data_IF_699163927543
#
_entry.id   IF_699163927543
#
_cell.length_a   1.000
_cell.length_b   1.000
_cell.length_c   1.000
_cell.angle_alpha   90.00
_cell.angle_beta   90.00
_cell.angle_gamma   90.00
#
_symmetry.space_group_name_H-M   'P 1'
#
loop_
_entity.id
_entity.type
_entity.pdbx_description
1 polymer ?
#
# COMPACT_ATOMS: atom_id res chain seq x y z
N UNK A 1 -1.80 -12.31 9.13
CA UNK A 1 -1.61 -13.04 8.41
C UNK A 1 -0.08 -12.65 8.10
N UNK A 2 1.17 -13.77 7.52
CA UNK A 2 2.52 -13.42 7.56
C UNK A 2 2.51 -12.76 6.58
N UNK A 3 3.48 -12.03 6.82
CA UNK A 3 3.94 -11.19 5.30
C UNK A 3 4.30 -11.27 3.84
N UNK A 4 4.87 -12.54 3.74
CA UNK A 4 5.18 -12.94 2.52
C UNK A 4 3.89 -14.11 2.12
N UNK A 5 3.07 -14.49 2.75
CA UNK A 5 1.73 -15.01 2.46
C UNK A 5 1.00 -14.15 2.17
N UNK A 6 0.35 -12.74 2.71
CA UNK A 6 -0.01 -11.39 2.24
C UNK A 6 0.73 -11.01 0.55
N UNK A 7 1.58 -11.02 0.00
CA UNK A 7 1.93 -10.60 -1.08
C UNK A 7 1.94 -11.43 -2.25
N UNK A 8 1.33 -12.81 -1.25
CA UNK A 8 0.63 -13.63 -2.71
C UNK A 8 -0.23 -13.27 -3.02
N UNK A 9 -1.13 -12.26 -2.47
CA UNK A 9 -2.72 -12.01 -2.51
C UNK A 9 -2.74 -10.74 -2.69
N UNK A 10 -1.59 -9.80 -2.77
CA UNK A 10 -1.15 -8.35 -3.52
C UNK A 10 -2.12 -8.38 -5.01
N UNK A 11 -2.31 -7.27 -5.53
CA UNK A 11 -3.01 -7.39 -6.33
C UNK A 11 -2.94 -6.17 -7.64
N UNK A 12 -1.44 -6.31 -8.22
CA UNK A 12 -0.73 -4.95 -8.73
C UNK A 12 -2.30 -4.21 -9.91
N UNK A 13 -1.85 -3.07 -9.78
CA UNK A 13 -2.84 -2.03 -10.56
C UNK A 13 -3.18 -2.42 -12.19
N UNK A 14 -2.09 -3.03 -12.94
CA UNK A 14 -2.30 -3.88 -14.55
C UNK A 14 -3.07 -4.79 -14.54
N UNK A 15 -2.76 -5.85 -13.35
CA UNK A 15 -4.05 -6.93 -13.31
C UNK A 15 -5.00 -7.04 -12.50
N UNK A 16 -5.57 -5.57 -12.05
CA UNK A 16 -6.70 -5.69 -11.11
C UNK A 16 -8.03 -5.32 -12.32
N UNK A 17 -8.01 -5.25 -13.63
CA UNK A 17 -8.90 -5.40 -14.37
C UNK A 17 -9.38 -7.10 -14.83
N UNK A 18 -8.22 -7.86 -15.19
CA UNK A 18 -8.18 -9.50 -15.04
C UNK A 18 -8.73 -10.11 -13.84
N UNK A 19 -8.22 -9.23 -12.68
CA UNK A 19 -8.41 -10.01 -10.93
C UNK A 19 -9.88 -9.78 -11.50
N UNK A 20 -10.80 -8.39 -11.58
CA UNK A 20 -12.13 -8.46 -11.24
C UNK A 20 -12.95 -9.38 -12.19
N UNK A 21 -12.45 -9.54 -13.54
CA UNK A 21 -13.57 -10.12 -14.57
C UNK A 21 -13.02 -11.55 -13.87
N UNK A 22 -12.42 -12.38 -13.68
CA UNK A 22 -11.98 -13.84 -13.56
C UNK A 22 -13.17 -13.63 -11.68
N UNK A 23 -12.85 -12.98 -10.55
CA UNK A 23 -13.71 -13.33 -9.54
C UNK A 23 -15.21 -13.42 -9.67
N UNK A 24 -15.56 -12.13 -11.22
CA UNK A 24 -17.56 -12.22 -11.10
C UNK A 24 -17.64 -13.02 -12.23
N UNK A 25 -16.66 -13.73 -12.81
CA UNK A 25 -17.35 -15.46 -13.46
C UNK A 25 -17.25 -16.57 -12.97
N UNK A 26 -16.71 -16.14 -11.85
CA UNK A 26 -17.41 -17.90 -10.71
C UNK A 26 -19.02 -17.46 -10.71
N UNK A 27 -19.67 -19.07 -10.79
CA UNK A 27 -21.03 -19.44 -10.64
C UNK A 27 -22.10 -18.66 -9.78
N UNK A 28 -21.86 -18.26 -8.38
CA UNK A 28 -22.51 -17.93 -7.45
C UNK A 28 -22.04 -16.22 -7.05
N UNK A 29 -21.43 -15.90 -7.80
CA UNK A 29 -20.96 -14.54 -7.96
C UNK A 29 -21.66 -13.43 -9.14
N UNK A 30 -22.45 -12.52 -8.42
CA UNK A 30 -23.47 -11.58 -9.81
C UNK A 30 -22.53 -10.20 -9.91
N UNK A 31 -22.13 -9.66 -8.98
CA UNK A 31 -21.18 -8.75 -8.32
C UNK A 31 -19.59 -8.53 -8.53
N UNK A 32 -18.77 -7.34 -8.16
CA UNK A 32 -17.60 -8.21 -7.55
C UNK A 32 -16.35 -6.78 -7.37
N UNK A 33 -16.05 -5.93 -6.29
CA UNK A 33 -15.30 -5.34 -6.39
C UNK A 33 -13.61 -5.70 -5.86
N UNK A 34 -12.80 -5.43 -5.73
CA UNK A 34 -11.62 -6.09 -5.44
C UNK A 34 -10.72 -4.73 -4.88
N UNK A 35 -10.20 -5.09 -3.53
CA UNK A 35 -9.80 -3.93 -2.61
C UNK A 35 -8.59 -4.17 -2.53
N UNK A 36 -7.31 -3.93 -3.20
CA UNK A 36 -5.81 -4.43 -2.21
C UNK A 36 -5.09 -3.22 -2.50
N UNK A 37 -4.35 -3.05 -1.21
CA UNK A 37 -3.85 -1.99 -0.59
C UNK A 37 -2.13 -2.70 0.01
N UNK A 38 -1.80 -1.88 0.69
CA UNK A 38 -0.41 -2.45 1.75
C UNK A 38 -0.90 -3.21 3.15
N UNK A 39 -2.35 -3.07 3.19
CA UNK A 39 -2.98 -3.60 4.57
C UNK A 39 -3.88 -4.93 4.33
N UNK A 40 -4.62 -4.79 3.13
CA UNK A 40 -5.70 -5.71 2.84
C UNK A 40 -5.79 -5.90 1.52
N UNK A 41 -6.06 -6.96 1.33
CA UNK A 41 -7.00 -7.93 0.00
C UNK A 41 -8.34 -8.31 0.26
N UNK A 42 -8.90 -6.80 0.05
CA UNK A 42 -10.35 -7.81 -0.06
C UNK A 42 -11.25 -7.75 -1.37
N UNK A 43 -12.29 -8.82 -1.38
CA UNK A 43 -12.93 -9.09 -2.17
C UNK A 43 -14.20 -8.77 -1.60
N UNK A 44 -15.50 -7.91 -2.33
CA UNK A 44 -16.57 -7.29 -2.15
C UNK A 44 -17.47 -8.50 -3.05
N UNK A 45 -18.46 -8.98 -2.57
CA UNK A 45 -19.42 -9.63 -4.00
C UNK A 45 -20.83 -9.63 -3.26
N UNK A 46 -21.13 -9.17 -4.38
CA UNK A 46 -23.30 -9.94 -4.51
C UNK A 46 -22.99 -11.66 -4.81
N UNK A 47 -23.41 -11.97 -3.67
CA UNK A 47 -23.41 -13.39 -3.79
C UNK A 47 -24.84 -13.78 -3.95
N UNK A 48 -25.40 -14.43 -4.75
CA UNK A 48 -26.88 -15.36 -5.06
C UNK A 48 -27.08 -16.53 -3.70
N UNK A 49 -26.11 -17.49 -3.80
CA UNK A 49 -25.68 -18.41 -2.65
C UNK A 49 -24.61 -17.99 -1.64
N UNK A 50 -24.27 -17.51 -0.82
CA UNK A 50 -23.38 -17.13 0.69
C UNK A 50 -22.08 -18.45 0.29
N UNK A 51 -22.69 -19.75 0.61
CA UNK A 51 -21.87 -21.09 0.47
C UNK A 51 -21.15 -21.53 -0.80
N UNK A 52 -21.85 -20.97 -1.56
CA UNK A 52 -21.31 -21.15 -3.34
C UNK A 52 -20.33 -20.20 -3.47
N UNK A 53 -20.72 -18.61 -3.21
CA UNK A 53 -19.66 -17.35 -3.36
C UNK A 53 -18.91 -17.62 -2.46
N UNK A 54 -19.13 -17.88 -1.38
CA UNK A 54 -17.54 -18.53 -0.30
C UNK A 54 -16.33 -19.05 -1.05
N UNK A 55 -17.06 -20.06 -1.34
CA UNK A 55 -16.20 -21.41 -2.30
C UNK A 55 -15.62 -21.16 -3.20
N UNK A 56 -16.53 -20.36 -3.99
CA UNK A 56 -15.84 -19.67 -5.67
C UNK A 56 -15.28 -18.80 -5.04
N UNK A 57 -14.70 -18.18 -4.11
CA UNK A 57 -14.02 -16.62 -4.00
C UNK A 57 -12.77 -17.35 -3.29
N UNK A 58 -13.08 -18.68 -2.56
CA UNK A 58 -11.52 -19.25 -2.03
C UNK A 58 -11.00 -19.96 -3.18
N UNK A 59 -11.49 -20.65 -4.18
CA UNK A 59 -10.89 -21.09 -5.13
C UNK A 59 -10.32 -20.75 -5.68
N UNK A 60 -11.10 -18.99 -6.17
CA UNK A 60 -10.42 -17.84 -6.73
C UNK A 60 -8.96 -17.47 -5.97
N UNK A 61 -8.86 -17.39 -4.81
CA UNK A 61 -8.08 -16.91 -4.34
C UNK A 61 -6.83 -17.73 -4.66
N UNK A 62 -7.13 -19.13 -4.24
CA UNK A 62 -6.34 -19.99 -4.55
C UNK A 62 -5.25 -19.66 -5.65
N UNK A 63 -6.11 -19.58 -6.73
CA UNK A 63 -6.01 -19.58 -8.44
C UNK A 63 -5.00 -18.44 -8.33
N UNK A 64 -4.92 -17.55 -7.55
CA UNK A 64 -4.92 -15.54 -7.45
C UNK A 64 -2.83 -16.22 -6.76
N UNK A 65 -3.06 -17.15 -5.78
CA UNK A 65 -1.86 -17.09 -4.98
C UNK A 65 -0.98 -18.02 -5.37
N UNK A 66 -1.55 -19.18 -6.25
CA UNK A 66 -0.83 -20.14 -6.83
C UNK A 66 -0.34 -21.10 -5.27
N UNK A 67 -1.73 -21.15 -4.54
CA UNK A 67 -1.52 -21.99 -3.30
C UNK A 67 -2.65 -22.43 -2.84
N UNK A 68 -2.88 -24.03 -2.14
CA UNK A 68 -3.78 -24.81 -1.75
C UNK A 68 -4.71 -24.08 -0.53
N UNK A 69 -5.46 -23.72 -0.84
CA UNK A 69 -6.55 -22.94 -0.07
C UNK A 69 -6.54 -23.53 1.67
N UNK A 70 -5.91 -24.74 2.21
CA UNK A 70 -5.61 -24.97 3.47
C UNK A 70 -4.39 -24.48 3.74
N UNK A 71 -3.60 -23.36 3.18
CA UNK A 71 -2.06 -22.55 3.60
C UNK A 71 -2.73 -21.22 4.29
N UNK A 72 -3.78 -20.93 3.70
CA UNK A 72 -4.76 -19.80 3.85
C UNK A 72 -5.60 -19.66 4.56
N UNK A 73 -6.65 -20.44 5.15
CA UNK A 73 -7.66 -20.74 4.98
C UNK A 73 -8.03 -20.01 7.23
N UNK A 74 -6.44 -20.19 7.25
CA UNK A 74 -6.86 -19.72 9.12
C UNK A 74 -6.98 -18.18 8.98
N UNK A 75 -6.51 -17.26 8.03
CA UNK A 75 -6.34 -16.35 7.94
C UNK A 75 -7.40 -15.44 7.31
N UNK A 76 -8.29 -16.08 6.70
CA UNK A 76 -9.23 -15.54 5.99
C UNK A 76 -10.43 -15.08 6.86
N UNK A 77 -10.92 -13.88 6.84
CA UNK A 77 -12.15 -13.31 7.39
C UNK A 77 -13.41 -13.36 6.12
N UNK A 78 -14.29 -13.66 7.09
CA UNK A 78 -15.69 -13.35 5.98
C UNK A 78 -16.89 -12.23 6.63
N UNK A 79 -16.96 -11.35 6.39
CA UNK A 79 -18.27 -10.79 6.46
C UNK A 79 -19.58 -10.74 5.92
N UNK A 80 -21.01 -10.58 6.27
CA UNK A 80 -22.37 -10.61 5.18
C UNK A 80 -23.11 -10.04 5.29
N UNK A 81 -24.00 -9.13 4.67
CA UNK A 81 -24.79 -9.00 4.60
C UNK A 81 -24.66 -6.98 5.61
N UNK A 82 -25.29 -7.26 7.10
CA UNK A 82 -25.17 -6.08 7.57
C UNK A 82 -23.32 -5.31 8.14
N UNK A 83 -23.11 -7.00 8.28
CA UNK A 83 -21.58 -6.81 8.75
C UNK A 83 -20.91 -6.50 7.63
N UNK A 84 -20.73 -7.12 6.55
CA UNK A 84 -20.24 -6.81 5.08
C UNK A 84 -20.12 -5.27 4.99
N UNK A 85 -21.11 -3.87 5.03
CA UNK A 85 -21.34 -3.05 5.12
C UNK A 85 -20.84 -2.66 6.00
N UNK A 86 -20.80 -2.46 7.32
CA UNK A 86 -20.36 -1.61 8.18
C UNK A 86 -18.74 -1.79 8.20
N UNK A 87 -18.29 -3.04 7.95
CA UNK A 87 -16.83 -3.38 7.90
C UNK A 87 -16.40 -2.28 6.34
N UNK A 88 -17.42 -2.30 4.83
CA UNK A 88 -17.00 -1.49 3.89
C UNK A 88 -16.80 0.07 4.55
N UNK A 89 -17.82 0.65 5.23
CA UNK A 89 -18.02 1.61 5.60
C UNK A 89 -16.88 2.33 7.12
N UNK A 90 -16.28 1.25 7.73
CA UNK A 90 -14.95 1.24 9.03
C UNK A 90 -14.18 1.49 7.69
N UNK A 91 -13.67 0.67 7.12
CA UNK A 91 -12.75 0.88 6.20
C UNK A 91 -12.26 2.03 5.65
N UNK A 92 -13.79 2.55 4.95
CA UNK A 92 -13.78 3.96 4.48
C UNK A 92 -13.35 4.99 5.06
N UNK A 93 -14.12 4.73 6.10
CA UNK A 93 -13.70 5.98 7.04
C UNK A 93 -12.16 6.00 8.06
N UNK A 94 -11.07 4.65 7.41
CA UNK A 94 -10.04 5.02 8.23
C UNK A 94 -10.11 4.30 9.87
N UNK A 95 -11.10 3.61 10.18
CA UNK A 95 -11.11 3.33 11.82
C UNK A 95 -10.30 1.67 11.55
N UNK A 96 -10.52 0.80 10.25
CA UNK A 96 -9.50 -0.11 10.48
C UNK A 96 -8.58 0.06 9.29
N UNK A 97 -7.67 0.80 9.89
CA UNK A 97 -6.35 1.42 9.16
C UNK A 97 -5.07 0.78 9.99
N UNK A 98 -4.09 0.45 9.57
CA UNK A 98 -2.82 0.56 10.36
C UNK A 98 -2.53 1.54 10.98
N UNK A 99 -3.14 3.16 10.67
CA UNK A 99 -3.09 4.28 11.03
C UNK A 99 -4.46 5.08 11.13
N UNK A 100 -5.46 4.78 12.33
CA UNK A 100 -6.38 5.10 12.54
C UNK A 100 -6.89 6.42 12.12
N UNK A 101 -7.75 6.23 11.06
CA UNK A 101 -8.32 7.92 10.10
C UNK A 101 -7.48 8.37 9.16
N UNK A 102 -6.27 7.57 8.82
CA UNK A 102 -5.61 7.67 7.75
C UNK A 102 -6.89 8.16 6.34
N UNK A 103 -6.06 9.07 5.38
CA UNK A 103 -7.19 9.30 4.53
C UNK A 103 -6.67 8.84 2.76
N UNK A 104 -5.86 8.00 2.76
CA UNK A 104 -5.47 7.06 1.62
C UNK A 104 -6.13 6.15 1.03
N UNK A 105 -6.91 5.13 2.50
CA UNK A 105 -8.09 4.54 2.82
C UNK A 105 -8.72 4.57 1.43
N UNK A 106 -9.72 5.41 1.54
CA UNK A 106 -10.83 6.11 1.06
C UNK A 106 -10.69 6.94 -0.44
N UNK A 107 -9.77 6.66 -0.73
CA UNK A 107 -8.96 7.03 -2.28
C UNK A 107 -8.95 6.31 -2.71
N UNK A 108 -8.26 4.68 -1.98
CA UNK A 108 -8.30 3.50 -2.39
C UNK A 108 -9.22 2.65 -3.14
N UNK A 109 -10.33 2.76 -2.11
CA UNK A 109 -11.44 2.72 -1.96
C UNK A 109 -12.58 2.81 -3.28
N UNK A 110 -12.56 4.39 -3.23
CA UNK A 110 -12.94 4.96 -4.62
C UNK A 110 -12.19 4.72 -5.97
N UNK A 111 -11.19 4.51 -5.83
CA UNK A 111 -10.55 4.04 -7.40
C UNK A 111 -11.12 2.45 -7.27
N UNK A 112 -10.61 1.69 -6.38
CA UNK A 112 -10.93 0.27 -6.89
C UNK A 112 -12.24 0.12 -7.28
N UNK A 113 -13.27 0.65 -6.58
CA UNK A 113 -14.82 1.11 -7.15
C UNK A 113 -14.87 1.68 -8.89
N UNK A 114 -14.51 2.51 -8.84
CA UNK A 114 -14.56 2.74 -10.08
C UNK A 114 -13.79 2.20 -11.02
N UNK A 115 -12.20 1.52 -10.61
CA UNK A 115 -11.85 0.28 -11.84
C UNK A 115 -13.22 -0.82 -11.89
N UNK A 116 -13.91 -1.46 -10.76
CA UNK A 116 -14.56 -1.90 -11.42
C UNK A 116 -15.79 -1.78 -11.82
N UNK A 117 -16.19 -0.36 -12.06
CA UNK A 117 -17.24 0.17 -12.74
C UNK A 117 -16.32 0.07 -14.64
N UNK A 118 -15.63 0.74 -14.56
CA UNK A 118 -15.35 0.34 -15.70
C UNK A 118 -14.94 -0.84 -16.39
N UNK A 119 -14.67 -2.01 -15.70
CA UNK A 119 -14.44 -3.41 -15.92
C UNK A 119 -16.17 -4.06 -16.18
N UNK A 120 -17.05 -3.08 -16.08
CA UNK A 120 -18.62 -4.05 -15.54
C UNK A 120 -18.57 -4.56 -14.43
N UNK A 121 -17.76 -5.17 -13.82
CA UNK A 121 -17.97 -6.15 -12.68
C UNK A 121 -18.95 -5.81 -11.54
N UNK A 122 -19.14 -4.50 -11.20
CA UNK A 122 -20.12 -3.70 -10.19
C UNK A 122 -21.11 -4.11 -10.69
N UNK A 123 -22.30 -4.06 -9.75
CA UNK A 123 -23.99 -4.15 -10.38
C UNK A 123 -25.02 -3.06 -9.88
N UNK A 124 -26.17 -2.95 -9.56
CA UNK A 124 -27.06 -1.92 -8.74
C UNK A 124 -26.27 -1.75 -6.87
N UNK A 125 -26.40 -3.01 -5.95
CA UNK A 125 -25.88 -3.33 -5.30
C UNK A 125 -25.04 -3.10 -4.35
N UNK A 126 -23.76 -3.57 -5.33
CA UNK A 126 -22.12 -2.72 -4.96
C UNK A 126 -21.83 -1.29 -5.20
N UNK A 127 -22.91 -0.61 -6.53
CA UNK A 127 -22.97 0.29 -6.67
C UNK A 127 -23.24 0.94 -5.71
N UNK A 128 -24.71 0.50 -4.86
CA UNK A 128 -25.27 1.64 -3.57
C UNK A 128 -24.32 1.23 -2.20
N UNK A 129 -23.56 0.50 -2.23
CA UNK A 129 -22.82 -0.01 -0.87
C UNK A 129 -21.33 1.21 -0.69
N UNK A 130 -20.70 1.02 -2.06
CA UNK A 130 -19.83 1.58 -2.26
C UNK A 130 -19.81 3.54 -2.16
N UNK A 131 -20.71 3.98 -3.02
CA UNK A 131 -21.69 5.29 -2.96
C UNK A 131 -21.60 5.70 -1.78
N UNK A 132 -22.30 4.88 -0.69
CA UNK A 132 -22.54 5.36 0.65
C UNK A 132 -21.54 5.17 1.46
N UNK A 133 -20.80 4.07 1.20
CA UNK A 133 -19.41 4.21 2.15
C UNK A 133 -18.65 5.72 1.80
N UNK A 134 -18.55 6.07 0.45
CA UNK A 134 -17.56 7.08 0.31
C UNK A 134 -18.40 8.65 1.10
N UNK A 135 -19.55 9.02 0.64
CA UNK A 135 -20.78 9.58 1.51
C UNK A 135 -20.20 9.75 2.94
N UNK A 136 -20.87 8.54 3.75
CA UNK A 136 -20.36 8.03 4.80
C UNK A 136 -19.08 8.79 5.50
N UNK A 137 -17.61 8.01 4.88
CA UNK A 137 -16.14 8.22 4.68
C UNK A 137 -16.44 10.03 5.08
N UNK A 138 -17.02 10.54 3.65
CA UNK A 138 -16.34 12.16 3.55
C UNK A 138 -17.21 12.64 4.74
N UNK A 139 -18.55 12.26 5.84
CA UNK A 139 -19.17 12.95 7.06
C UNK A 139 -18.50 12.83 8.03
N UNK A 140 -17.94 11.45 7.85
CA UNK A 140 -16.74 11.30 9.33
C UNK A 140 -15.87 12.60 9.41
N UNK A 141 -15.01 12.51 7.65
CA UNK A 141 -13.66 13.59 7.78
C UNK A 141 -14.55 15.18 8.14
N UNK A 142 -15.41 15.46 7.82
CA UNK A 142 -15.96 16.61 8.20
C UNK A 142 -16.28 16.86 9.00
N UNK A 143 -17.24 16.26 9.63
CA UNK A 143 -18.05 16.15 11.12
C UNK A 143 -16.99 15.96 12.51
N UNK A 144 -16.14 14.90 12.02
CA UNK A 144 -15.37 14.98 13.01
C UNK A 144 -14.17 15.13 13.54
N UNK A 145 -13.30 15.21 14.18
CA UNK A 145 -11.81 15.12 14.37
C UNK A 145 -10.94 14.26 13.76
N UNK A 146 -11.76 12.94 13.50
CA UNK A 146 -10.98 12.09 13.19
C UNK A 146 -9.43 12.03 11.76
N UNK A 147 -9.97 12.84 10.77
CA UNK A 147 -8.71 13.66 9.77
C UNK A 147 -7.79 14.20 10.75
N UNK A 148 -8.37 15.29 11.88
CA UNK A 148 -7.31 16.41 12.42
C UNK A 148 -6.27 15.18 13.20
N UNK A 149 -4.83 15.64 12.78
CA UNK A 149 -3.74 15.08 13.56
C UNK A 149 -3.97 13.90 13.93
N UNK A 150 -4.61 13.05 12.27
CA UNK A 150 -4.16 11.82 11.81
C UNK A 150 -2.71 11.54 12.23
N UNK A 151 -1.86 10.65 12.59
CA UNK A 151 -0.85 9.82 12.29
C UNK A 151 -0.82 9.69 10.68
N UNK A 152 0.61 9.57 9.50
CA UNK A 152 0.45 9.06 8.51
C UNK A 152 1.40 7.75 8.58
N UNK A 153 0.78 6.53 7.77
CA UNK A 153 2.44 6.04 7.83
C UNK A 153 3.39 6.34 7.45
N UNK A 154 3.93 7.43 6.44
CA UNK A 154 5.08 7.76 6.19
C UNK A 154 5.49 8.58 7.38
N UNK A 155 4.69 9.13 8.91
CA UNK A 155 5.60 10.14 9.83
C UNK A 155 5.54 8.68 10.51
N UNK A 156 4.73 7.73 11.13
CA UNK A 156 4.80 6.43 11.80
C UNK A 156 6.31 5.97 11.49
N UNK A 157 7.05 5.63 10.21
CA UNK A 157 8.01 5.08 9.51
C UNK A 157 9.51 6.16 9.84
N UNK A 158 9.00 7.56 9.53
CA UNK A 158 9.95 8.42 9.89
C UNK A 158 10.68 9.08 11.21
N UNK A 159 9.47 8.71 12.57
CA UNK A 159 9.49 8.70 13.68
C UNK A 159 10.32 7.44 14.22
N UNK A 160 9.94 6.43 13.39
CA UNK A 160 10.21 4.57 13.69
C UNK A 160 12.10 4.91 13.49
N UNK A 161 12.40 5.92 12.23
CA UNK A 161 13.74 5.79 11.36
C UNK A 161 14.74 6.73 12.76
N UNK A 162 13.45 7.60 13.14
CA UNK A 162 14.60 8.95 13.93
C UNK A 162 14.60 8.52 15.24
N UNK A 163 13.89 7.72 15.76
CA UNK A 163 14.54 6.49 17.11
C UNK A 163 15.59 6.08 16.97
N UNK A 164 15.72 4.71 15.88
CA UNK A 164 16.65 3.96 15.92
C UNK A 164 17.88 4.87 15.22
N UNK A 165 17.88 5.71 14.97
CA UNK A 165 18.96 6.70 14.43
C UNK A 165 19.53 7.55 15.27
N UNK A 166 18.87 8.10 16.50
CA UNK A 166 18.93 8.65 17.22
C UNK A 166 19.20 10.46 16.76
N UNK A 167 18.10 11.01 16.02
CA UNK A 167 17.61 11.98 15.15
C UNK A 167 18.00 11.29 13.80
N UNK A 168 17.59 12.72 12.92
CA UNK A 168 17.26 12.73 11.61
C UNK A 168 18.47 13.92 11.40
N UNK A 169 18.40 14.64 12.19
CA UNK A 169 19.99 15.90 11.76
C UNK A 169 21.23 15.41 11.66
N UNK A 170 21.81 16.20 10.46
CA UNK A 170 22.56 15.52 9.56
C UNK A 170 22.80 14.27 8.94
N UNK A 171 21.43 13.44 9.22
CA UNK A 171 21.61 12.28 8.31
C UNK A 171 21.41 12.59 6.91
N UNK A 172 21.90 11.87 6.04
CA UNK A 172 21.52 11.17 4.48
C UNK A 172 20.52 10.39 4.26
N UNK A 173 19.43 10.46 3.89
CA UNK A 173 17.88 9.07 3.40
C UNK A 173 18.20 9.31 2.02
N UNK A 174 18.24 8.48 2.00
CA UNK A 174 17.94 7.71 0.23
C UNK A 174 16.36 7.29 0.24
N UNK A 175 15.11 8.03 -0.71
CA UNK A 175 13.96 7.38 -0.66
C UNK A 175 13.77 7.56 -2.21
N UNK A 176 13.48 6.13 -2.01
CA UNK A 176 13.07 5.53 -3.40
C UNK A 176 11.22 4.99 -3.55
N UNK A 177 10.33 5.87 -4.66
CA UNK A 177 9.73 6.04 -4.96
C UNK A 177 9.14 7.33 -4.33
N UNK A 178 7.76 8.28 -5.53
CA UNK A 178 7.59 9.89 -5.71
C UNK A 178 6.03 9.49 -5.32
N UNK A 179 5.25 8.69 -5.09
CA UNK A 179 3.85 8.83 -5.46
C UNK A 179 3.33 9.37 -4.22
N UNK A 180 2.05 9.69 -4.00
CA UNK A 180 1.45 10.16 -2.16
C UNK A 180 2.22 9.62 -1.00
N UNK A 181 2.79 8.43 -0.96
CA UNK A 181 3.43 8.14 0.55
C UNK A 181 5.05 8.59 0.09
N UNK A 182 5.70 8.44 -0.93
CA UNK A 182 7.13 9.33 -0.96
C UNK A 182 6.95 10.69 -0.29
N UNK A 183 5.79 11.32 -1.28
CA UNK A 183 5.16 12.88 -0.42
C UNK A 183 5.33 12.85 0.83
N UNK A 184 4.48 12.35 1.61
CA UNK A 184 4.35 12.14 2.72
C UNK A 184 5.20 12.02 3.57
N UNK A 185 6.56 10.84 3.25
CA UNK A 185 7.71 10.71 3.60
C UNK A 185 8.64 11.75 3.71
N UNK A 186 8.58 12.45 2.24
CA UNK A 186 9.65 13.84 2.39
C UNK A 186 8.91 14.98 3.45
N UNK A 187 7.53 15.00 3.29
CA UNK A 187 7.34 16.40 4.50
C UNK A 187 7.56 15.84 5.84
N UNK A 188 7.26 14.97 5.84
CA UNK A 188 7.57 14.02 7.73
C UNK A 188 8.92 14.32 7.89
N UNK A 189 10.33 13.82 7.00
CA UNK A 189 11.72 13.92 6.97
C UNK A 189 11.85 15.34 7.15
N UNK A 190 11.28 16.44 6.72
CA UNK A 190 11.65 17.94 6.30
C UNK A 190 11.00 18.44 7.75
N UNK A 191 10.29 17.87 8.35
CA UNK A 191 9.56 18.50 9.71
C UNK A 191 10.55 17.57 10.87
N UNK A 192 11.22 17.21 10.36
CA UNK A 192 12.27 16.18 11.57
C UNK A 192 13.70 16.70 11.17
N UNK A 193 14.07 17.73 10.60
CA UNK A 193 15.64 18.70 10.42
C UNK A 193 16.41 17.42 9.74
N UNK A 194 15.82 16.97 8.86
CA UNK A 194 16.90 16.20 8.26
C UNK A 194 17.92 16.51 7.07
N UNK A 195 18.88 15.83 7.40
CA UNK A 195 20.28 16.75 6.72
C UNK A 195 20.09 16.65 5.48
N UNK A 196 20.10 16.07 4.98
CA UNK A 196 19.98 15.35 2.92
C UNK A 196 19.23 14.71 2.89
N UNK A 197 18.15 14.70 1.54
CA UNK A 197 17.47 13.62 1.04
C UNK A 197 17.80 13.57 -0.98
N UNK A 198 17.96 12.35 -0.84
CA UNK A 198 18.05 11.49 -2.09
C UNK A 198 17.33 10.89 -3.10
N UNK A 199 16.34 11.32 -3.44
CA UNK A 199 15.28 10.68 -4.39
C UNK A 199 15.70 9.56 -5.78
N UNK A 200 14.81 8.76 -5.51
CA UNK A 200 15.16 7.88 -6.41
C UNK A 200 13.64 7.79 -7.27
N UNK A 201 13.80 7.25 -8.47
CA UNK A 201 12.67 7.59 -8.81
C UNK A 201 12.52 6.75 -10.77
N UNK A 202 11.91 5.59 -11.21
CA UNK A 202 11.64 5.03 -12.38
C UNK A 202 12.15 6.18 -13.51
N UNK A 203 10.99 7.21 -12.71
CA UNK A 203 11.22 8.77 -13.55
C UNK A 203 11.67 9.33 -12.95
N UNK A 204 13.13 10.04 -13.76
CA UNK A 204 13.98 10.60 -13.03
C UNK A 204 13.05 12.38 -12.80
N UNK A 205 12.12 12.38 -13.66
CA UNK A 205 11.20 13.89 -13.19
C UNK A 205 10.96 14.29 -12.31
N UNK A 206 9.69 12.84 -11.97
CA UNK A 206 9.41 12.64 -10.61
C UNK A 206 10.31 12.89 -9.72
N UNK A 207 11.24 12.84 -9.39
CA UNK A 207 12.40 12.42 -8.05
C UNK A 207 12.47 13.86 -8.21
N UNK A 208 12.59 14.81 -9.41
CA UNK A 208 13.28 16.06 -9.50
C UNK A 208 11.96 17.13 -9.21
N UNK A 209 10.88 16.72 -9.39
CA UNK A 209 9.98 17.20 -8.49
C UNK A 209 10.10 17.37 -6.98
N UNK A 210 10.32 16.40 -6.24
CA UNK A 210 10.40 16.26 -5.18
C UNK A 210 11.42 16.99 -4.90
N UNK A 211 12.83 16.84 -5.23
CA UNK A 211 13.96 17.44 -5.28
C UNK A 211 14.22 18.87 -5.19
N UNK A 212 12.74 19.86 -5.13
CA UNK A 212 12.79 20.90 -5.79
C UNK A 212 12.94 21.62 -4.33
N UNK A 213 13.03 21.06 -3.17
CA UNK A 213 13.19 22.01 -2.00
C UNK A 213 15.04 21.92 -1.63
N UNK A 214 15.52 22.88 -1.22
CA UNK A 214 17.14 23.18 -0.55
C UNK A 214 17.31 22.09 -0.03
N UNK A 215 18.73 21.44 -0.26
CA UNK A 215 19.13 20.24 0.51
C UNK A 215 18.95 19.44 -0.10
N UNK A 216 18.44 18.65 -1.45
CA UNK A 216 17.66 17.64 -2.07
C UNK A 216 18.50 17.41 -3.15
N UNK A 217 18.71 15.95 -3.55
CA UNK A 217 18.77 15.49 -4.82
C UNK A 217 18.28 14.32 -5.54
N UNK A 218 18.18 14.31 -6.74
CA UNK A 218 17.26 13.54 -7.65
C UNK A 218 18.31 12.89 -8.32
N UNK A 219 18.59 11.30 -8.39
CA UNK A 219 19.34 10.23 -8.99
C UNK A 219 18.01 9.52 -10.04
N UNK A 220 18.72 8.52 -10.83
CA UNK A 220 17.95 7.42 -11.03
C UNK A 220 17.85 5.97 -10.65
N UNK A 221 17.07 5.38 -10.64
CA UNK A 221 17.40 3.74 -9.21
C UNK A 221 18.70 3.00 -9.97
N UNK A 222 19.16 3.27 -10.87
CA UNK A 222 20.29 2.50 -11.62
C UNK A 222 21.26 2.97 -10.78
N UNK A 223 21.06 4.09 -10.43
CA UNK A 223 22.54 5.11 -9.44
C UNK A 223 22.31 4.39 -7.78
N UNK A 224 21.12 3.93 -7.22
CA UNK A 224 21.21 3.71 -6.19
C UNK A 224 22.26 3.21 -5.39
N UNK A 225 22.56 2.08 -6.22
CA UNK A 225 24.01 1.40 -5.11
C UNK A 225 25.03 2.07 -5.01
N UNK A 226 25.33 3.06 -6.11
CA UNK A 226 26.37 4.09 -5.36
C UNK A 226 26.08 4.63 -4.55
N UNK A 227 24.82 5.00 -3.82
CA UNK A 227 24.68 5.73 -2.41
C UNK A 227 24.86 5.26 -1.44
N UNK A 228 24.41 3.86 -1.60
CA UNK A 228 23.76 2.91 0.02
C UNK A 228 25.15 3.28 0.73
N UNK A 229 26.12 3.03 0.49
CA UNK A 229 27.69 3.55 1.13
C UNK A 229 27.85 4.63 1.82
N UNK A 230 26.82 6.19 1.47
CA UNK A 230 27.30 6.96 1.87
C UNK A 230 25.63 7.47 2.76
N UNK A 231 24.73 6.92 2.90
CA UNK A 231 23.22 7.11 3.31
C UNK A 231 23.02 6.38 4.51
N UNK A 232 22.60 6.99 5.74
CA UNK A 232 22.22 6.45 6.93
C UNK A 232 20.72 5.41 7.08
N UNK A 233 20.14 6.02 6.51
CA UNK A 233 18.88 5.66 6.42
C UNK A 233 18.12 5.15 4.14
N UNK A 234 17.48 4.30 4.16
CA UNK A 234 16.86 4.40 2.44
C UNK A 234 15.48 3.59 2.75
N UNK A 235 14.68 4.39 2.47
CA UNK A 235 13.29 4.37 2.54
C UNK A 235 12.84 3.56 1.35
N UNK A 236 11.98 2.35 1.22
CA UNK A 236 11.38 2.17 -0.42
C UNK A 236 9.98 2.12 -0.08
N UNK A 237 9.17 2.79 -1.26
CA UNK A 237 7.67 2.59 -1.23
C UNK A 237 7.22 2.72 -2.79
N UNK A 238 7.86 1.86 -3.48
CA UNK A 238 7.18 1.46 -4.79
C UNK A 238 6.08 0.77 -5.16
N UNK A 239 5.32 0.77 -6.42
CA UNK A 239 4.60 -0.56 -6.75
C UNK A 239 4.76 -1.01 -7.60
N UNK A 240 6.28 -1.61 -7.73
CA UNK A 240 6.71 -2.39 -8.73
C UNK A 240 6.06 -3.83 -8.31
N UNK A 241 6.23 -4.85 -9.09
CA UNK A 241 5.60 -6.00 -9.13
C UNK A 241 6.95 -6.93 -8.51
N UNK A 242 7.80 -6.73 -8.88
CA UNK A 242 8.59 -7.27 -8.35
C UNK A 242 10.29 -7.29 -7.63
N UNK A 243 10.98 -7.37 -7.22
CA UNK A 243 11.86 -6.82 -6.33
C UNK A 243 12.89 -6.03 -7.20
N UNK A 244 13.03 -4.48 -6.76
CA UNK A 244 13.71 -3.81 -7.37
C UNK A 244 15.50 -4.43 -7.24
N UNK A 245 15.88 -5.04 -5.53
CA UNK A 245 17.19 -5.10 -5.43
C UNK A 245 17.28 -6.42 -4.84
N UNK A 246 18.29 -7.53 -4.97
CA UNK A 246 18.42 -8.30 -4.43
C UNK A 246 19.54 -8.45 -3.31
N UNK A 247 19.23 -8.94 -2.10
CA UNK A 247 20.52 -9.05 -1.13
C UNK A 247 21.90 -8.57 -1.26
N UNK A 248 22.41 -9.20 -2.55
CA UNK A 248 24.05 -9.02 -3.04
C UNK A 248 24.24 -7.30 -3.45
N UNK A 249 23.25 -6.64 -4.30
CA UNK A 249 23.25 -5.29 -4.55
C UNK A 249 22.81 -4.79 -3.37
N UNK A 250 22.47 -5.02 -2.81
CA UNK A 250 21.55 -4.09 -0.48
C UNK A 250 23.29 -4.45 0.12
N UNK A 251 24.13 -5.55 0.26
CA UNK A 251 24.69 -5.92 1.11
C UNK A 251 26.33 -6.08 0.75
N UNK A 252 26.58 -5.62 -0.81
CA UNK A 252 28.69 -5.55 -1.02
C UNK A 252 28.71 -4.64 -0.07
N UNK A 253 29.25 -5.72 1.04
CA UNK A 253 29.89 -4.85 2.04
C UNK A 253 31.55 -4.66 1.86
N UNK A 254 31.76 -5.43 0.74
CA UNK A 254 33.22 -5.45 0.02
C UNK A 254 33.54 -3.54 -0.10
N UNK A 255 32.94 -2.93 -0.24
CA UNK A 255 32.98 -1.08 -0.36
C UNK A 255 32.15 -0.71 0.63
N UNK A 256 32.29 -1.08 1.79
CA UNK A 256 31.57 0.10 3.27
C UNK A 256 32.90 0.31 3.94
N UNK A 257 33.14 1.57 3.55
CA UNK A 257 34.38 1.69 4.06
C UNK A 257 34.65 2.50 5.18
N UNK A 258 33.27 2.60 6.04
CA UNK A 258 33.26 2.73 7.28
C UNK A 258 32.00 1.63 7.94
N UNK A 259 31.96 1.25 8.91
CA UNK A 259 30.92 0.32 9.87
C UNK A 259 29.59 0.75 9.99
N UNK A 260 29.50 2.13 9.36
CA UNK A 260 27.93 2.77 9.31
C UNK A 260 26.89 1.50 8.92
N UNK A 261 26.12 1.51 10.14
CA UNK A 261 24.58 0.63 10.20
C UNK A 261 24.02 1.66 9.18
N UNK A 262 23.53 1.21 7.62
CA UNK A 262 22.68 1.52 7.05
C UNK A 262 21.46 0.94 7.37
N UNK A 263 20.41 1.93 7.70
CA UNK A 263 18.98 1.60 8.18
C UNK A 263 17.97 1.51 6.90
N UNK A 264 17.78 -0.12 6.67
CA UNK A 264 16.55 0.07 5.36
C UNK A 264 15.06 -0.44 5.99
N UNK A 265 14.19 0.76 5.61
CA UNK A 265 13.12 0.43 5.62
C UNK A 265 11.95 0.43 4.46
N UNK A 266 11.65 -1.02 4.47
CA UNK A 266 10.39 -1.15 2.97
C UNK A 266 9.33 -1.44 3.35
N UNK A 267 8.52 -0.42 2.44
CA UNK A 267 6.72 -0.30 2.94
C UNK A 267 6.30 -0.91 1.42
N UNK A 268 6.84 -0.81 0.69
CA UNK A 268 6.21 -1.31 -0.53
C UNK A 268 5.40 -2.68 -0.47
N UNK A 269 4.94 -3.50 -1.00
CA UNK A 269 3.58 -4.28 -1.15
C UNK A 269 3.78 -4.83 -2.63
N UNK A 270 3.75 -5.99 -3.43
CA UNK A 270 4.88 -6.26 -2.87
C UNK A 270 6.82 -5.96 -2.64
N UNK A 271 7.36 -6.60 -1.78
CA UNK A 271 8.49 -5.69 -1.18
C UNK A 271 9.64 -5.63 -2.55
N UNK A 272 10.27 -4.27 -2.50
CA UNK A 272 11.33 -4.25 -3.30
C UNK A 272 12.59 -4.72 -2.86
#
# INVERSE_FOLDING_TARGET
>A
MPLNLFESFAVPADNLPKTLVDVKSRRHVSEAVVLSTCNRTEIYVFAEKFHGAYQDVRDFLSDLSDLPAEDFNDYLYVHYEDEAIRHLFSVTCGLDSAVVGENEIQHQVKVAWKKAQEENTCGPIINAAFRRALEVGKRVRTQTGLSKNTPSIARAVVDMAAEHLNGLQAKKVLLLGAGEMGEGMATSLYENDVGEIIFANRNLDNARKLASTSGSKAIAIEEIPKYLNEVDLFISSTAAPEALFNSEQLLNESDRKDQKNLLIIDIAIPRD
#
